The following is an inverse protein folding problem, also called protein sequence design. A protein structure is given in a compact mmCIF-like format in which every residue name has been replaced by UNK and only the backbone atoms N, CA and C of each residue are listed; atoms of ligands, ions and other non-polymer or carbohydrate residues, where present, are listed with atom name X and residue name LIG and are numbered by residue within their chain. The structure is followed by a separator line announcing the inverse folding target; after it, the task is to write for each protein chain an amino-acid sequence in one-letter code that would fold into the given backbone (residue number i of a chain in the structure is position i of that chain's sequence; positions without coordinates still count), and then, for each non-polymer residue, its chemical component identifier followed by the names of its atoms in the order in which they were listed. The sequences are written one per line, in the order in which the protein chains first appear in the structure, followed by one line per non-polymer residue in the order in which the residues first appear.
data_IF_499036400581
#
_entry.id   IF_499036400581
#
_cell.length_a   1.000
_cell.length_b   1.000
_cell.length_c   1.000
_cell.angle_alpha   90.00
_cell.angle_beta   90.00
_cell.angle_gamma   90.00
#
_symmetry.space_group_name_H-M   'P 1'
#
loop_
_entity.id
_entity.type
_entity.pdbx_description
1 polymer ?
#
# COMPACT_ATOMS: atom_id res chain seq x y z
N UNK A 1 20.72 40.14 23.86
CA UNK A 1 21.47 39.23 24.05
C UNK A 1 21.79 38.13 23.65
N UNK A 2 23.08 38.13 23.01
CA UNK A 2 23.09 37.03 21.76
C UNK A 2 24.76 36.89 22.14
N UNK A 3 25.22 35.24 22.58
CA UNK A 3 26.14 34.71 22.65
C UNK A 3 27.29 34.83 21.11
N UNK A 4 29.01 34.90 21.74
CA UNK A 4 29.59 35.11 20.71
C UNK A 4 30.59 33.82 20.61
N UNK A 5 30.31 33.18 19.46
CA UNK A 5 31.58 32.32 18.57
C UNK A 5 31.68 33.01 17.33
N UNK A 6 33.21 33.70 17.65
CA UNK A 6 33.65 34.08 16.40
C UNK A 6 34.96 32.90 16.65
N UNK A 7 34.83 31.67 16.00
CA UNK A 7 35.74 30.86 15.56
C UNK A 7 36.77 31.11 14.69
N UNK A 8 38.28 31.10 14.65
CA UNK A 8 39.15 31.80 13.56
C UNK A 8 39.11 30.67 13.05
N UNK A 9 39.58 30.83 11.12
CA UNK A 9 39.81 30.16 10.43
C UNK A 9 41.41 29.20 10.51
N UNK A 10 41.46 28.46 11.34
CA UNK A 10 42.66 27.66 11.56
C UNK A 10 42.87 26.82 10.25
N UNK A 11 43.79 26.76 9.25
CA UNK A 11 44.29 26.28 8.09
C UNK A 11 44.29 24.63 9.17
N UNK A 12 43.31 23.56 8.81
CA UNK A 12 44.02 22.36 9.14
C UNK A 12 43.57 21.54 7.73
N UNK A 13 45.01 20.49 7.20
CA UNK A 13 45.18 19.99 6.33
C UNK A 13 44.36 18.22 7.25
N UNK A 14 42.86 18.52 6.69
CA UNK A 14 42.40 17.60 7.04
C UNK A 14 42.24 16.37 6.17
N UNK A 15 43.07 15.21 7.04
CA UNK A 15 43.06 13.87 6.15
C UNK A 15 41.49 13.64 6.50
N UNK A 16 40.47 13.67 5.05
CA UNK A 16 39.24 13.73 5.17
C UNK A 16 38.92 12.02 4.79
N UNK A 17 37.96 11.54 6.11
CA UNK A 17 37.72 10.28 5.94
C UNK A 17 36.89 10.21 4.81
N UNK A 18 36.77 9.31 3.82
CA UNK A 18 36.46 9.25 2.61
C UNK A 18 34.61 9.24 2.86
N UNK A 19 33.89 10.68 2.59
CA UNK A 19 32.90 10.60 2.58
C UNK A 19 31.44 10.19 1.98
N UNK A 20 32.43 9.25 0.57
CA UNK A 20 31.48 8.44 -0.23
C UNK A 20 31.30 7.19 0.24
N UNK A 21 30.36 6.67 -0.14
CA UNK A 21 29.48 5.41 0.15
C UNK A 21 30.38 3.94 -0.31
N UNK A 22 30.99 3.19 -0.10
CA UNK A 22 31.79 2.15 -0.46
C UNK A 22 33.09 2.39 -0.59
N UNK A 23 33.72 3.60 0.16
CA UNK A 23 35.05 4.03 -0.50
C UNK A 23 36.14 3.46 0.57
N UNK A 24 35.80 2.92 1.38
CA UNK A 24 36.26 2.75 3.05
C UNK A 24 35.60 1.41 3.75
N UNK A 25 35.81 0.53 3.52
CA UNK A 25 35.24 -0.63 4.07
C UNK A 25 35.88 -1.32 5.92
N UNK A 26 35.94 -0.53 6.76
CA UNK A 26 36.47 -1.72 8.36
C UNK A 26 36.11 -2.76 8.50
N UNK A 27 36.38 -4.13 8.47
CA UNK A 27 35.87 -5.11 8.77
C UNK A 27 34.28 -5.44 8.39
N UNK A 28 34.07 -4.63 7.42
CA UNK A 28 32.53 -5.22 6.75
C UNK A 28 31.58 -4.04 7.10
N UNK A 29 32.18 -2.77 7.69
CA UNK A 29 31.18 -1.81 8.18
C UNK A 29 31.62 -0.21 6.89
N UNK A 30 30.62 -0.22 6.21
CA UNK A 30 30.76 1.13 5.31
C UNK A 30 30.81 2.47 6.24
N UNK A 31 32.31 3.11 6.05
CA UNK A 31 32.65 4.07 6.93
C UNK A 31 31.79 5.58 6.24
N UNK A 32 31.91 5.35 4.88
CA UNK A 32 31.20 6.63 3.96
C UNK A 32 30.16 6.77 4.47
N UNK A 33 28.98 5.46 4.47
CA UNK A 33 27.92 5.38 4.56
C UNK A 33 27.36 5.69 6.01
N UNK A 34 28.27 5.34 6.82
CA UNK A 34 28.29 5.78 8.43
C UNK A 34 28.73 7.27 8.60
N UNK A 35 29.63 7.96 8.03
CA UNK A 35 29.93 9.18 8.17
C UNK A 35 29.01 9.80 7.38
N UNK A 36 27.94 9.71 6.12
CA UNK A 36 27.29 10.28 5.88
C UNK A 36 25.55 10.41 6.63
N UNK A 37 25.83 8.80 7.37
CA UNK A 37 24.61 8.55 8.15
C UNK A 37 25.04 9.79 9.40
N UNK A 38 26.18 10.26 10.20
CA UNK A 38 26.10 10.98 11.23
C UNK A 38 25.86 12.43 10.86
N UNK A 39 26.24 12.57 9.39
CA UNK A 39 26.49 14.38 9.07
C UNK A 39 24.85 14.75 8.58
N UNK A 40 24.38 13.62 8.15
CA UNK A 40 22.63 13.83 8.08
C UNK A 40 21.85 13.74 9.07
N UNK A 41 22.33 12.88 10.00
CA UNK A 41 21.64 12.81 11.97
C UNK A 41 22.19 13.90 12.42
N UNK A 42 22.53 15.11 11.99
CA UNK A 42 23.78 16.03 13.52
C UNK A 42 22.86 16.29 14.37
N UNK A 43 21.25 17.15 14.00
CA UNK A 43 20.78 17.36 14.69
C UNK A 43 19.87 16.40 16.37
N UNK A 44 20.32 15.46 16.41
CA UNK A 44 20.25 14.35 16.77
C UNK A 44 20.97 13.83 17.74
N UNK A 45 22.35 14.50 17.29
CA UNK A 45 23.34 14.10 18.47
C UNK A 45 23.86 15.14 19.21
N UNK A 46 24.21 14.84 20.74
CA UNK A 46 24.64 15.54 21.50
C UNK A 46 25.83 16.65 21.06
N UNK A 47 25.61 17.28 21.79
CA UNK A 47 26.53 19.04 21.82
C UNK A 47 28.57 18.00 21.61
N UNK A 48 28.38 17.40 22.81
CA UNK A 48 29.72 16.72 23.24
C UNK A 48 30.50 16.16 21.50
N UNK A 49 29.45 15.11 21.05
CA UNK A 49 29.28 14.39 19.63
C UNK A 49 29.58 15.18 18.69
N UNK A 50 28.43 16.44 18.19
CA UNK A 50 28.89 17.13 17.40
C UNK A 50 30.23 18.02 17.54
N UNK A 51 31.04 18.19 18.35
CA UNK A 51 31.80 18.73 19.05
C UNK A 51 33.45 17.16 18.23
N UNK A 52 32.66 16.43 18.93
CA UNK A 52 33.75 15.13 18.61
C UNK A 52 33.92 15.04 17.19
N UNK A 53 33.04 14.97 16.97
CA UNK A 53 32.96 14.72 15.39
C UNK A 53 34.01 15.92 13.98
N UNK A 54 33.03 17.15 14.73
CA UNK A 54 33.90 18.37 14.24
C UNK A 54 35.00 18.60 14.36
N UNK A 55 35.86 18.35 15.65
CA UNK A 55 37.08 19.14 16.28
C UNK A 55 37.60 17.45 16.08
N UNK A 56 37.75 16.19 16.45
CA UNK A 56 38.72 15.00 16.14
C UNK A 56 38.53 14.81 14.66
N UNK A 57 37.03 14.14 14.07
CA UNK A 57 37.43 13.58 12.56
C UNK A 57 37.28 14.67 11.41
N UNK A 58 37.07 16.06 11.72
CA UNK A 58 36.60 17.13 10.53
C UNK A 58 35.61 17.09 10.32
N UNK A 59 34.52 16.41 10.51
CA UNK A 59 32.93 16.15 10.10
C UNK A 59 32.08 17.44 10.12
N UNK A 60 31.39 17.96 9.22
CA UNK A 60 30.50 19.28 8.97
C UNK A 60 29.29 18.06 9.11
N UNK A 61 28.05 19.04 9.48
CA UNK A 61 26.50 18.91 9.59
C UNK A 61 26.60 18.79 7.77
N UNK A 62 25.51 17.83 7.51
CA UNK A 62 25.31 17.62 5.64
C UNK A 62 24.36 18.89 5.65
N UNK A 63 25.04 19.45 3.93
CA UNK A 63 24.06 20.73 3.43
C UNK A 63 22.53 19.87 2.97
N UNK A 64 22.00 21.07 2.70
CA UNK A 64 20.50 21.02 2.16
C UNK A 64 20.47 20.04 1.35
N UNK A 65 21.21 20.07 0.26
CA UNK A 65 21.47 19.31 -0.85
C UNK A 65 22.00 17.92 -0.81
N UNK A 66 22.62 17.76 0.53
CA UNK A 66 23.17 16.09 0.62
C UNK A 66 21.97 15.71 1.70
N UNK A 67 20.65 16.37 2.36
CA UNK A 67 20.22 16.04 2.63
C UNK A 67 18.99 14.95 2.49
N UNK A 68 18.42 13.45 2.43
CA UNK A 68 17.73 12.84 2.13
C UNK A 68 16.37 13.53 2.22
N UNK A 69 15.65 13.26 1.07
CA UNK A 69 14.25 13.89 0.97
C UNK A 69 13.47 13.34 1.89
N UNK A 70 12.64 13.93 2.61
CA UNK A 70 11.45 14.48 3.91
C UNK A 70 11.27 12.74 3.65
N UNK A 71 10.98 12.17 4.42
CA UNK A 71 10.35 10.75 5.05
C UNK A 71 9.04 10.78 4.19
N UNK A 72 8.24 10.37 3.30
CA UNK A 72 7.09 10.37 2.96
C UNK A 72 5.97 9.89 4.19
N UNK A 73 5.32 10.95 4.55
CA UNK A 73 4.33 10.61 5.27
C UNK A 73 3.06 9.18 4.86
N UNK A 74 2.10 9.33 5.87
CA UNK A 74 1.14 7.79 5.36
C UNK A 74 0.02 8.64 4.33
N UNK A 75 -0.13 9.97 4.90
CA UNK A 75 -1.06 10.52 3.76
C UNK A 75 -0.25 10.94 2.48
N UNK A 76 0.96 11.50 2.43
CA UNK A 76 1.95 11.12 1.00
C UNK A 76 1.46 10.20 0.45
N UNK A 77 1.94 8.80 0.98
CA UNK A 77 1.72 7.78 0.36
C UNK A 77 0.36 7.32 -0.49
N UNK A 78 -0.70 7.56 1.12
CA UNK A 78 -1.99 7.43 0.40
C UNK A 78 -2.30 8.45 -0.89
N UNK A 79 -2.29 9.53 -0.95
CA UNK A 79 -2.62 10.39 -1.74
C UNK A 79 -1.86 9.89 -3.26
N UNK A 80 -0.54 9.66 -3.16
CA UNK A 80 0.09 8.72 -4.09
C UNK A 80 -0.80 7.40 -4.71
N UNK A 81 -1.31 6.66 -4.18
CA UNK A 81 -2.13 5.56 -4.33
C UNK A 81 -3.24 5.94 -5.14
N UNK A 82 -4.07 6.96 -4.32
CA UNK A 82 -5.33 7.25 -4.84
C UNK A 82 -4.94 8.59 -6.63
N UNK A 83 -4.22 8.77 -6.49
CA UNK A 83 -3.55 9.43 -7.73
C UNK A 83 -3.52 8.49 -8.85
N UNK A 84 -2.63 7.31 -8.40
CA UNK A 84 -2.58 6.17 -9.58
C UNK A 84 -3.82 5.75 -9.52
N UNK A 85 -4.89 5.56 -8.77
CA UNK A 85 -6.38 5.24 -8.95
C UNK A 85 -6.91 5.35 -9.96
N UNK A 86 -6.83 7.12 -9.94
CA UNK A 86 -7.59 7.97 -10.52
C UNK A 86 -7.04 7.68 -12.08
N UNK A 87 -5.91 7.87 -12.30
CA UNK A 87 -5.01 7.75 -13.13
C UNK A 87 -5.52 6.43 -14.11
N UNK A 88 -5.60 5.42 -13.42
CA UNK A 88 -5.76 4.34 -14.42
C UNK A 88 -7.59 3.87 -14.63
N UNK A 89 -8.57 4.31 -13.53
CA UNK A 89 -9.71 4.80 -14.12
C UNK A 89 -10.68 5.74 -14.83
N UNK A 90 -9.73 6.67 -15.18
CA UNK A 90 -9.73 7.30 -16.64
C UNK A 90 -9.36 6.89 -17.16
N UNK A 91 -8.07 6.07 -17.17
CA UNK A 91 -8.15 5.26 -18.40
C UNK A 91 -9.03 4.16 -18.95
N UNK A 92 -9.07 3.24 -18.19
CA UNK A 92 -10.07 2.02 -18.27
C UNK A 92 -11.51 1.96 -17.58
N UNK A 93 -12.08 3.18 -16.99
CA UNK A 93 -13.21 3.55 -16.39
C UNK A 93 -13.28 2.28 -15.84
N UNK A 94 -12.55 1.75 -14.94
CA UNK A 94 -12.90 0.99 -13.45
C UNK A 94 -11.89 0.48 -12.48
N UNK A 95 -11.66 -0.11 -11.61
CA UNK A 95 -10.60 -0.45 -11.00
C UNK A 95 -10.31 -1.67 -10.76
N UNK A 96 -10.48 -2.28 -11.59
CA UNK A 96 -10.46 -4.22 -12.10
C UNK A 96 -8.71 -4.12 -12.43
N UNK A 97 -7.76 -3.99 -11.61
CA UNK A 97 -6.34 -3.94 -11.73
C UNK A 97 -5.44 -5.49 -11.34
N UNK A 98 -4.98 -5.64 -12.47
CA UNK A 98 -3.80 -6.66 -12.23
C UNK A 98 -3.13 -6.65 -10.91
N UNK A 99 -2.80 -7.75 -10.66
CA UNK A 99 -1.95 -7.90 -9.43
C UNK A 99 -0.81 -6.99 -9.25
N UNK A 100 0.28 -7.46 -10.55
CA UNK A 100 1.46 -6.52 -11.23
C UNK A 100 1.27 -5.56 -12.08
N UNK A 101 0.34 -4.86 -11.66
CA UNK A 101 0.43 -3.15 -12.60
C UNK A 101 0.63 -2.35 -11.88
N UNK A 102 1.51 -1.34 -12.42
CA UNK A 102 2.20 -0.02 -11.55
C UNK A 102 1.80 0.94 -12.40
N UNK A 103 1.50 2.13 -11.73
CA UNK A 103 1.11 3.46 -12.29
C UNK A 103 2.31 4.66 -12.00
N UNK A 104 2.78 5.08 -12.48
CA UNK A 104 4.09 6.57 -12.61
C UNK A 104 3.06 7.41 -11.81
N UNK A 105 2.75 8.07 -10.82
CA UNK A 105 2.53 9.32 -10.22
C UNK A 105 3.81 9.95 -10.10
N UNK A 106 3.78 11.32 -10.62
CA UNK A 106 5.01 12.05 -10.49
C UNK A 106 6.04 11.44 -10.30
N UNK A 107 6.50 10.99 -11.56
CA UNK A 107 7.79 10.03 -11.44
C UNK A 107 8.20 8.63 -10.73
N UNK A 108 6.76 8.72 -9.51
CA UNK A 108 7.34 7.63 -8.51
C UNK A 108 6.49 6.27 -8.75
N UNK A 109 6.95 5.41 -9.33
CA UNK A 109 5.89 3.74 -9.52
C UNK A 109 5.36 3.62 -8.25
N UNK A 110 4.14 3.21 -8.60
CA UNK A 110 3.42 3.03 -7.52
C UNK A 110 2.87 1.66 -8.03
N UNK A 111 2.67 0.69 -7.36
CA UNK A 111 2.11 -1.19 -7.51
C UNK A 111 0.94 -0.82 -7.12
N UNK A 112 -0.06 -0.58 -7.95
CA UNK A 112 -1.60 -0.10 -7.68
C UNK A 112 -2.55 -1.82 -7.99
N UNK A 113 -1.92 -2.56 -8.67
CA UNK A 113 -2.70 -3.75 -8.29
C UNK A 113 -2.46 -4.53 -6.95
N UNK A 114 -1.05 -4.47 -6.30
CA UNK A 114 -0.66 -4.71 -4.82
C UNK A 114 -1.46 -4.22 -3.53
N UNK A 115 -1.47 -2.68 -4.23
CA UNK A 115 -2.24 -1.64 -3.05
C UNK A 115 -3.96 -1.66 -3.09
N UNK A 116 -4.10 -1.82 -3.99
CA UNK A 116 -5.59 -2.28 -4.50
C UNK A 116 -6.15 -3.50 -3.50
N UNK A 117 -5.02 -5.08 -3.65
CA UNK A 117 -5.76 -5.75 -3.43
C UNK A 117 -5.31 -6.14 -1.84
N UNK A 118 -4.58 -5.35 -1.23
CA UNK A 118 -4.08 -4.96 -0.13
C UNK A 118 -5.06 -4.34 1.15
N UNK A 119 -5.68 -3.09 0.52
CA UNK A 119 -6.65 -2.29 0.53
C UNK A 119 -8.44 -3.10 0.68
N UNK A 120 -8.32 -4.18 -0.24
CA UNK A 120 -9.34 -4.29 0.06
C UNK A 120 -9.96 -5.77 1.04
N UNK A 121 -8.04 -6.48 1.20
CA UNK A 121 -7.96 -7.34 2.65
C UNK A 121 -8.04 -6.46 3.96
N UNK A 122 -7.37 -5.58 4.14
CA UNK A 122 -8.13 -4.60 5.42
C UNK A 122 -8.42 -3.65 5.22
N UNK A 123 -9.99 -3.59 4.48
CA UNK A 123 -11.29 -2.75 4.25
C UNK A 123 -11.91 -2.38 5.56
N UNK A 124 -11.86 -3.58 6.23
CA UNK A 124 -12.59 -3.13 8.14
C UNK A 124 -11.59 -1.80 8.74
N UNK A 125 -10.50 -1.87 8.12
CA UNK A 125 -9.40 -0.98 9.00
C UNK A 125 -9.26 0.12 8.50
N UNK A 126 -9.97 0.15 7.16
CA UNK A 126 -9.85 1.70 6.36
C UNK A 126 -10.63 2.79 7.15
N UNK A 127 -10.11 3.96 7.21
CA UNK A 127 -10.90 5.29 7.72
C UNK A 127 -12.10 5.20 6.48
N UNK A 128 -13.23 5.71 6.68
CA UNK A 128 -14.66 6.40 6.32
C UNK A 128 -14.50 6.91 5.21
N UNK A 129 -13.70 8.15 4.86
CA UNK A 129 -12.85 9.34 4.07
C UNK A 129 -12.33 8.36 3.08
N UNK A 130 -11.31 7.83 3.13
CA UNK A 130 -10.55 6.83 2.07
C UNK A 130 -10.90 5.70 1.49
N UNK A 131 -12.50 5.35 2.42
CA UNK A 131 -13.25 4.64 1.79
C UNK A 131 -13.87 4.87 0.26
N UNK A 132 -14.50 5.98 1.01
CA UNK A 132 -15.66 7.08 0.32
C UNK A 132 -14.82 7.57 -0.91
N UNK A 133 -13.38 7.69 -0.40
CA UNK A 133 -12.90 8.55 -2.23
C UNK A 133 -12.32 7.11 -3.33
N UNK A 134 -12.21 6.09 -2.42
CA UNK A 134 -12.17 4.63 -3.52
C UNK A 134 -13.83 4.19 -4.26
N UNK A 135 -14.62 4.70 -3.55
CA UNK A 135 -16.24 4.43 -3.75
C UNK A 135 -16.86 5.01 -5.08
N UNK A 136 -16.23 6.11 -4.77
CA UNK A 136 -16.57 7.38 -5.35
C UNK A 136 -15.86 7.17 -7.18
N UNK A 137 -14.25 6.03 -6.87
CA UNK A 137 -13.96 5.44 -7.98
C UNK A 137 -14.32 4.10 -8.67
N UNK A 138 -15.45 3.77 -7.53
CA UNK A 138 -16.67 2.73 -8.35
C UNK A 138 -15.28 1.29 -7.94
N UNK A 139 -14.96 1.52 -6.45
CA UNK A 139 -13.99 0.17 -5.81
C UNK A 139 -15.29 -0.89 -5.84
N UNK A 140 -14.49 -2.64 -5.51
CA UNK A 140 -15.42 -3.09 -5.45
C UNK A 140 -14.68 -3.33 -4.23
N UNK A 141 -15.52 -4.03 -3.37
CA UNK A 141 -14.91 -4.83 -1.66
C UNK A 141 -15.16 -6.04 -1.44
N UNK A 142 -14.16 -6.84 -1.07
CA UNK A 142 -14.67 -8.53 -1.02
C UNK A 142 -14.92 -8.53 0.14
N UNK A 143 -16.54 -9.23 0.09
CA UNK A 143 -17.59 -8.93 1.05
C UNK A 143 -18.98 -8.81 0.32
N UNK A 144 -19.11 -8.31 -0.50
CA UNK A 144 -20.10 -8.51 -0.97
C UNK A 144 -20.14 -9.71 -3.17
N UNK A 145 -19.55 -10.94 -1.81
CA UNK A 145 -19.80 -11.73 -2.84
C UNK A 145 -21.09 -13.11 -2.54
N UNK A 146 -22.29 -12.53 -3.57
CA UNK A 146 -23.17 -13.75 -2.85
C UNK A 146 -22.89 -14.74 -2.26
N UNK A 147 -23.35 -15.45 -1.38
CA UNK A 147 -22.10 -16.80 -1.05
C UNK A 147 -22.19 -17.98 -2.19
N UNK A 148 -21.16 -18.72 -1.74
CA UNK A 148 -20.75 -19.18 -3.11
C UNK A 148 -21.30 -20.90 -3.62
N UNK A 149 -22.46 -20.58 -3.23
CA UNK A 149 -24.15 -21.59 -3.47
C UNK A 149 -24.00 -22.08 -4.98
N UNK A 150 -23.42 -21.09 -5.89
CA UNK A 150 -23.94 -20.85 -7.36
C UNK A 150 -22.46 -21.84 -8.24
N UNK A 151 -21.21 -22.19 -7.44
CA UNK A 151 -20.22 -22.67 -7.60
C UNK A 151 -19.74 -23.99 -7.75
N UNK A 152 -20.42 -24.35 -6.27
CA UNK A 152 -19.70 -26.01 -5.55
C UNK A 152 -20.41 -26.82 -6.45
N UNK A 153 -19.74 -27.69 -7.59
CA UNK A 153 -20.12 -28.71 -8.55
C UNK A 153 -20.76 -29.59 -7.04
N UNK A 154 -19.73 -29.79 -6.33
CA UNK A 154 -19.35 -31.15 -5.06
C UNK A 154 -20.72 -31.04 -4.14
N UNK A 155 -21.78 -30.00 -4.04
CA UNK A 155 -22.55 -29.74 -3.54
C UNK A 155 -23.90 -29.90 -3.86
N UNK A 156 -24.38 -30.95 -5.10
CA UNK A 156 -25.12 -31.42 -5.72
C UNK A 156 -25.39 -32.86 -4.97
N UNK A 157 -26.59 -32.19 -4.22
CA UNK A 157 -26.95 -33.86 -3.52
C UNK A 157 -26.81 -34.74 -4.54
N UNK A 158 -26.17 -35.83 -4.27
CA UNK A 158 -26.07 -37.23 -5.54
C UNK A 158 -27.87 -37.26 -5.25
N UNK A 159 -28.40 -37.35 -5.97
CA UNK A 159 -30.09 -37.87 -6.03
C UNK A 159 -29.35 -39.61 -6.39
N UNK A 160 -28.52 -40.08 -5.66
CA UNK A 160 -28.39 -41.83 -5.53
C UNK A 160 -29.99 -42.23 -5.32
N UNK A 161 -30.41 -42.44 -6.21
CA UNK A 161 -32.11 -43.00 -6.73
C UNK A 161 -32.40 -43.65 -5.53
N UNK A 162 -33.44 -43.35 -4.33
CA UNK A 162 -34.14 -44.45 -4.10
C UNK A 162 -35.47 -43.96 -4.10
N UNK A 163 -36.14 -44.55 -5.55
CA UNK A 163 -37.59 -43.40 -5.36
C UNK A 163 -38.88 -44.00 -4.88
N UNK A 164 -38.54 -43.43 -3.42
CA UNK A 164 -39.53 -44.00 -2.67
C UNK A 164 -40.37 -42.44 -2.05
N UNK A 165 -41.13 -41.92 -2.89
CA UNK A 165 -42.27 -41.09 -2.24
C UNK A 165 -42.05 -40.67 -0.89
N UNK A 166 -41.41 -39.42 -0.88
CA UNK A 166 -41.34 -38.55 -0.45
C UNK A 166 -41.29 -37.09 -1.17
N UNK A 167 -42.83 -36.26 -1.28
CA UNK A 167 -42.86 -35.05 -1.80
C UNK A 167 -42.32 -34.22 -0.84
N UNK A 168 -41.52 -33.01 -1.37
CA UNK A 168 -40.60 -32.21 -1.05
C UNK A 168 -41.64 -31.27 0.28
N UNK A 169 -41.46 -30.91 1.34
CA UNK A 169 -42.05 -29.69 1.90
C UNK A 169 -42.58 -28.83 0.91
N UNK A 170 -43.49 -28.28 1.01
CA UNK A 170 -43.87 -26.89 0.58
C UNK A 170 -43.58 -25.84 0.60
N UNK A 171 -42.56 -25.29 0.49
CA UNK A 171 -41.85 -23.92 0.50
C UNK A 171 -43.06 -22.86 0.52
N UNK A 172 -43.36 -22.28 2.10
CA UNK A 172 -44.31 -21.25 1.99
C UNK A 172 -43.07 -20.00 1.62
N UNK A 173 -43.76 -19.54 0.54
CA UNK A 173 -43.82 -18.15 0.00
C UNK A 173 -43.99 -16.89 0.97
N UNK A 174 -43.18 -15.95 0.86
CA UNK A 174 -44.21 -14.97 1.77
C UNK A 174 -44.65 -14.38 0.76
N UNK A 175 -46.38 -14.33 1.36
CA UNK A 175 -47.20 -14.07 0.99
C UNK A 175 -47.95 -12.56 0.62
N UNK A 176 -47.37 -11.80 0.04
CA UNK A 176 -47.47 -10.38 -0.38
C UNK A 176 -47.38 -10.30 -2.17
N UNK A 177 -48.53 -10.49 -3.13
CA UNK A 177 -48.05 -9.51 -4.27
C UNK A 177 -48.49 -10.90 -5.28
N UNK A 178 -49.43 -11.50 -5.84
CA UNK A 178 -50.13 -11.77 -6.66
C UNK A 178 -49.71 -11.29 -8.40
N UNK A 179 -49.11 -12.36 -9.11
CA UNK A 179 -49.52 -13.01 -10.44
C UNK A 179 -49.77 -14.15 -10.65
N UNK A 180 -51.09 -14.57 -11.87
CA UNK A 180 -52.00 -14.88 -12.48
C UNK A 180 -51.70 -15.81 -12.92
N UNK A 181 -51.60 -17.34 -13.15
CA UNK A 181 -51.93 -18.50 -14.13
C UNK A 181 -51.47 -18.31 -15.54
N UNK A 182 -50.72 -18.95 -16.08
CA UNK A 182 -50.87 -19.91 -17.26
C UNK A 182 -48.68 -20.41 -17.15
N UNK A 183 -48.86 -21.19 -17.99
CA UNK A 183 -49.39 -22.15 -19.09
C UNK A 183 -48.58 -24.17 -18.88
N UNK A 184 -49.41 -24.99 -18.50
CA UNK A 184 -48.83 -26.48 -19.20
C UNK A 184 -48.04 -26.58 -20.25
N UNK A 185 -47.29 -27.33 -20.56
CA UNK A 185 -47.15 -28.63 -21.48
C UNK A 185 -46.14 -29.46 -21.07
N UNK A 186 -46.50 -30.86 -21.17
CA UNK A 186 -45.56 -31.31 -21.96
C UNK A 186 -45.54 -31.71 -22.92
N UNK A 187 -43.88 -32.50 -23.32
CA UNK A 187 -44.07 -33.03 -24.37
C UNK A 187 -42.89 -34.57 -24.46
N UNK A 188 -43.38 -35.82 -24.81
CA UNK A 188 -42.69 -37.39 -24.82
C UNK A 188 -41.99 -37.05 -25.90
N UNK A 189 -40.74 -37.68 -25.83
CA UNK A 189 -39.94 -38.16 -26.61
C UNK A 189 -39.70 -39.88 -26.54
N UNK A 190 -40.11 -40.64 -27.49
CA UNK A 190 -40.33 -42.41 -27.60
C UNK A 190 -38.43 -42.58 -27.55
#
# INVERSE_FOLDING_TARGET
MRAPYGVPPGNRVSRRLGSSAGEVLVQGEDLGAWTMAQRVGWDKLTPAQQWMLDSVLGLEPADEAEQPPARRTQADRWAGHLGAARQFHAREGHLSVPRKHVEAVGGVPVELGGVLDDTRRWASKLSLERRAELDALGMRWEGERPPQWRNDKATAPTCHGNHSSRKPPPMECPREGRWTTHCAYMVHKT
#
